data_IF_907724540970
#
_entry.id   IF_907724540970
#
_cell.length_a   1.000
_cell.length_b   1.000
_cell.length_c   1.000
_cell.angle_alpha   90.00
_cell.angle_beta   90.00
_cell.angle_gamma   90.00
#
_symmetry.space_group_name_H-M   'P 1'
#
loop_
_entity.id
_entity.type
_entity.pdbx_description
1 polymer ?
#
# COMPACT_ATOMS: atom_id res chain seq x y z
N UNK A 1 -1.82 -22.34 12.99
CA UNK A 1 -3.42 -22.60 12.16
C UNK A 1 -3.25 -24.16 11.12
N UNK A 2 -2.49 -23.90 10.41
CA UNK A 2 -1.87 -25.38 9.51
C UNK A 2 -0.89 -26.22 9.91
N UNK A 3 -0.43 -26.09 11.02
CA UNK A 3 0.36 -26.97 11.94
C UNK A 3 -0.56 -26.92 12.92
N UNK A 4 -1.45 -27.25 12.88
CA UNK A 4 -3.04 -27.32 13.99
C UNK A 4 -3.98 -27.81 13.44
N UNK A 5 -3.85 -28.31 12.06
CA UNK A 5 -5.14 -28.51 11.31
C UNK A 5 -6.21 -27.84 11.45
N UNK A 6 -6.35 -27.01 11.75
CA UNK A 6 -7.50 -25.98 11.54
C UNK A 6 -8.54 -25.72 10.13
N UNK A 7 -9.81 -25.91 10.22
CA UNK A 7 -10.43 -25.98 9.16
C UNK A 7 -9.97 -24.58 8.08
N UNK A 8 -9.63 -24.99 6.53
CA UNK A 8 -9.62 -23.98 5.56
C UNK A 8 -10.21 -22.72 5.76
N UNK A 9 -11.44 -23.07 5.64
CA UNK A 9 -12.16 -21.86 6.09
C UNK A 9 -12.26 -20.86 7.20
N UNK A 10 -11.34 -21.01 8.38
CA UNK A 10 -10.81 -20.08 9.17
C UNK A 10 -9.29 -19.46 8.63
N UNK A 11 -8.78 -20.77 7.98
CA UNK A 11 -7.42 -19.86 7.41
C UNK A 11 -7.70 -19.20 6.60
N UNK A 12 -8.49 -18.96 5.36
CA UNK A 12 -9.09 -18.26 4.70
C UNK A 12 -9.44 -16.93 5.17
N UNK A 13 -10.11 -17.21 6.11
CA UNK A 13 -10.31 -15.84 6.97
C UNK A 13 -9.18 -14.64 7.86
N UNK A 14 -8.56 -15.62 8.08
CA UNK A 14 -7.35 -15.36 8.56
C UNK A 14 -6.29 -14.53 7.31
N UNK A 15 -6.07 -15.07 6.44
CA UNK A 15 -5.30 -14.59 5.43
C UNK A 15 -5.90 -13.58 4.66
N UNK A 16 -7.28 -13.30 4.50
CA UNK A 16 -7.92 -12.50 4.02
C UNK A 16 -8.45 -10.68 4.92
N UNK A 17 -8.25 -11.01 6.27
CA UNK A 17 -7.65 -10.17 7.36
C UNK A 17 -6.54 -10.20 7.61
N UNK A 18 -5.65 -10.53 7.17
CA UNK A 18 -4.23 -10.13 6.93
C UNK A 18 -3.88 -9.14 5.79
N UNK A 19 -4.40 -9.38 4.62
CA UNK A 19 -4.45 -8.79 3.28
C UNK A 19 -5.16 -7.38 3.60
N UNK A 20 -6.38 -7.46 4.52
CA UNK A 20 -6.85 -6.25 4.66
C UNK A 20 -5.99 -5.14 5.55
N UNK A 21 -5.15 -5.68 6.62
CA UNK A 21 -4.30 -5.12 7.51
C UNK A 21 -2.95 -4.64 6.31
N UNK A 22 -2.49 -5.56 5.46
CA UNK A 22 -1.90 -4.37 4.63
C UNK A 22 -2.16 -3.72 3.80
N UNK A 23 -3.31 -3.63 2.78
CA UNK A 23 -3.97 -2.80 2.06
C UNK A 23 -3.71 -1.48 3.18
N UNK A 24 -4.25 -1.37 4.22
CA UNK A 24 -4.78 -0.55 5.09
C UNK A 24 -3.24 0.32 5.51
N UNK A 25 -2.34 -0.15 5.60
CA UNK A 25 -0.60 -0.16 6.11
C UNK A 25 -0.44 0.98 4.92
N UNK A 26 -0.55 0.05 3.60
CA UNK A 26 0.31 0.72 2.13
C UNK A 26 -0.52 1.78 2.03
N UNK A 27 -1.63 2.31 2.30
CA UNK A 27 -2.53 3.07 1.75
C UNK A 27 -1.72 4.03 2.71
N UNK A 28 -1.89 3.65 4.05
CA UNK A 28 -1.35 5.02 4.97
C UNK A 28 0.13 5.33 4.41
N UNK A 29 1.15 4.74 4.25
CA UNK A 29 2.74 4.88 3.57
C UNK A 29 2.36 5.74 2.29
N UNK A 30 0.76 5.38 1.20
CA UNK A 30 0.96 6.44 -0.16
C UNK A 30 0.24 7.59 0.26
N UNK A 31 0.01 7.61 1.83
CA UNK A 31 -0.96 9.07 1.67
C UNK A 31 0.35 10.27 2.48
N UNK A 32 0.94 9.37 3.38
CA UNK A 32 2.55 9.72 3.98
C UNK A 32 3.58 10.53 2.87
N UNK A 33 3.74 9.38 1.57
CA UNK A 33 4.38 9.87 0.69
C UNK A 33 4.21 10.88 -0.50
N UNK A 34 2.85 10.86 -0.51
CA UNK A 34 2.16 12.03 -1.45
C UNK A 34 2.25 13.56 -0.67
N UNK A 35 2.10 13.28 0.68
CA UNK A 35 2.43 14.87 1.55
C UNK A 35 3.83 15.02 1.39
N UNK A 36 4.44 14.39 1.51
CA UNK A 36 5.87 14.69 1.73
C UNK A 36 6.52 14.94 -0.27
N UNK A 37 6.25 14.18 -1.11
CA UNK A 37 6.17 14.93 -2.17
C UNK A 37 6.18 15.41 -2.88
N UNK A 38 4.74 16.49 -2.04
CA UNK A 38 3.81 17.53 -2.48
C UNK A 38 4.48 19.12 -1.89
N UNK A 39 5.05 18.73 -0.63
CA UNK A 39 5.55 19.30 0.17
C UNK A 39 7.07 20.11 0.29
N UNK A 40 7.94 19.41 -0.52
CA UNK A 40 9.35 19.00 -0.04
C UNK A 40 9.89 19.77 -1.41
N UNK A 41 8.88 19.80 -2.10
CA UNK A 41 9.30 19.76 -4.05
C UNK A 41 9.24 20.90 -4.44
N UNK A 42 10.16 21.40 -5.43
CA UNK A 42 10.61 22.58 -6.04
C UNK A 42 9.68 22.83 -7.22
N UNK A 43 9.51 24.04 -8.10
CA UNK A 43 8.98 24.03 -9.23
C UNK A 43 9.36 23.74 -10.13
N UNK A 44 10.56 22.94 -10.11
CA UNK A 44 11.57 22.77 -10.90
C UNK A 44 11.45 21.15 -10.91
N UNK A 45 11.63 20.54 -10.18
CA UNK A 45 10.84 19.09 -10.06
C UNK A 45 9.96 18.77 -9.81
N UNK A 46 8.50 19.72 -9.81
CA UNK A 46 7.50 19.32 -9.78
C UNK A 46 7.00 17.87 -10.78
N UNK A 47 7.28 18.20 -11.76
CA UNK A 47 7.29 17.07 -12.89
C UNK A 47 7.68 15.51 -12.66
N UNK A 48 9.00 15.73 -11.96
CA UNK A 48 9.46 14.46 -11.83
C UNK A 48 8.69 13.60 -10.78
N UNK A 49 8.72 14.30 -9.76
CA UNK A 49 7.96 14.02 -7.79
C UNK A 49 6.38 13.58 -8.71
N UNK A 50 5.62 14.11 -9.69
CA UNK A 50 4.12 13.78 -9.72
C UNK A 50 4.65 12.46 -10.34
N UNK A 51 6.05 12.09 -11.46
CA UNK A 51 5.77 11.03 -12.28
C UNK A 51 5.93 9.87 -11.19
N UNK A 52 6.28 9.69 -9.97
CA UNK A 52 7.12 9.04 -8.87
C UNK A 52 5.85 8.47 -8.45
N UNK A 53 5.05 9.59 -7.94
CA UNK A 53 3.83 9.44 -7.04
C UNK A 53 2.97 8.36 -8.08
N UNK A 54 3.12 9.27 -9.33
CA UNK A 54 1.65 8.17 -10.02
C UNK A 54 2.35 6.87 -10.47
N UNK A 55 3.61 6.58 -10.31
CA UNK A 55 3.98 5.38 -10.06
C UNK A 55 3.50 4.36 -9.12
N UNK A 56 4.05 5.01 -7.78
CA UNK A 56 3.47 4.62 -6.76
C UNK A 56 2.19 4.00 -6.58
N UNK A 57 1.55 5.13 -7.06
CA UNK A 57 0.05 4.70 -6.99
C UNK A 57 -0.65 3.18 -7.97
N UNK A 58 0.04 3.40 -9.39
CA UNK A 58 -0.31 2.22 -10.02
C UNK A 58 0.47 1.52 -9.59
N UNK A 59 1.53 1.06 -9.06
CA UNK A 59 2.23 -0.17 -8.18
C UNK A 59 1.38 -1.03 -7.04
N UNK A 60 0.35 0.00 -6.06
CA UNK A 60 -0.56 0.26 -5.09
C UNK A 60 -1.82 -0.59 -5.41
N UNK A 61 -2.12 -0.26 -6.86
CA UNK A 61 -3.40 -0.18 -7.45
C UNK A 61 -3.32 -1.82 -8.25
N UNK A 62 -1.96 -2.43 -8.33
CA UNK A 62 -2.26 -3.77 -8.79
C UNK A 62 -2.50 -4.96 -7.95
N UNK A 63 -2.70 -4.44 -6.72
CA UNK A 63 -2.89 -5.73 -6.03
C UNK A 63 -4.17 -5.60 -5.40
#
# INVERSE_FOLDING_TARGET
MVADDRYCTDILVQISAANKALKKVGLEVLEHHTEHCMTHTTEEDKGEAMDDLLQAIRQFSKT
#
